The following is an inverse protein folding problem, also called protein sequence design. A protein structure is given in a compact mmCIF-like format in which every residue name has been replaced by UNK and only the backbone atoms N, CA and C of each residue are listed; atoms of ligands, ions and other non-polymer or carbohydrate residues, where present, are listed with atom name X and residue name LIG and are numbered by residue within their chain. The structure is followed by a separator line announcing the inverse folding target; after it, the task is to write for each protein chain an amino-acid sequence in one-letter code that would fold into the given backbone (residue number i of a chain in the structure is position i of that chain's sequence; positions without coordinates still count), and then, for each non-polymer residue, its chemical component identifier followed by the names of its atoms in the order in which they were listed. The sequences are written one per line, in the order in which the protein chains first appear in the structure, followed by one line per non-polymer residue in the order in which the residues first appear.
data_IF_941160919503
#
_entry.id   IF_941160919503
#
_cell.length_a   1.000
_cell.length_b   1.000
_cell.length_c   1.000
_cell.angle_alpha   90.00
_cell.angle_beta   90.00
_cell.angle_gamma   90.00
#
_symmetry.space_group_name_H-M   'P 1'
#
loop_
_entity.id
_entity.type
_entity.pdbx_description
1 polymer ?
#
# COMPACT_ATOMS: atom_id res chain seq x y z
N UNK A 1 13.36 -12.52 -18.10
CA UNK A 1 13.68 -11.36 -18.47
C UNK A 1 13.98 -10.49 -17.18
N UNK A 2 15.39 -10.01 -17.31
CA UNK A 2 15.94 -9.34 -16.49
C UNK A 2 15.42 -7.95 -16.30
N UNK A 3 14.76 -7.29 -15.23
CA UNK A 3 14.18 -5.65 -15.05
C UNK A 3 15.57 -5.38 -14.99
N UNK A 4 15.69 -4.35 -15.69
CA UNK A 4 16.56 -3.29 -15.80
C UNK A 4 16.72 -2.59 -14.65
N UNK A 5 17.79 -1.99 -14.08
CA UNK A 5 18.19 -1.52 -12.26
C UNK A 5 17.49 -0.13 -12.66
N UNK A 6 16.92 0.34 -13.81
CA UNK A 6 16.13 1.79 -13.25
C UNK A 6 14.61 1.43 -13.41
N UNK A 7 13.91 0.49 -13.54
CA UNK A 7 12.89 0.01 -14.07
C UNK A 7 12.49 -0.49 -12.93
N UNK A 8 13.17 -0.82 -11.35
CA UNK A 8 13.15 -1.50 -10.12
C UNK A 8 11.76 -0.47 -8.84
N UNK A 9 11.80 0.76 -9.08
CA UNK A 9 10.88 1.42 -8.70
C UNK A 9 9.71 1.36 -8.87
N UNK A 10 9.65 0.92 -10.48
CA UNK A 10 8.81 1.15 -10.83
C UNK A 10 7.84 -0.46 -10.38
N UNK A 11 8.54 -1.34 -10.87
CA UNK A 11 8.33 -3.13 -10.03
C UNK A 11 7.65 -3.08 -8.83
N UNK A 12 8.47 -1.95 -8.07
CA UNK A 12 7.83 -1.76 -6.56
C UNK A 12 6.74 -1.48 -5.96
N UNK A 13 6.75 0.02 -7.15
CA UNK A 13 5.31 0.43 -6.87
C UNK A 13 4.08 -0.80 -7.23
N UNK A 14 4.62 -1.27 -8.18
CA UNK A 14 3.34 -2.30 -8.61
C UNK A 14 3.17 -4.01 -8.04
N UNK A 15 3.91 -3.94 -7.18
CA UNK A 15 4.81 -4.68 -5.99
C UNK A 15 3.30 -4.42 -5.14
N UNK A 16 3.33 -3.03 -4.46
CA UNK A 16 3.26 -2.59 -3.34
C UNK A 16 1.24 -2.22 -3.55
N UNK A 17 1.09 -1.41 -4.86
CA UNK A 17 -0.03 -1.79 -5.16
C UNK A 17 -1.01 -3.16 -5.46
N UNK A 18 -0.68 -4.38 -5.87
CA UNK A 18 -0.83 -5.07 -5.37
C UNK A 18 -0.96 -5.82 -4.19
N UNK A 19 0.03 -5.89 -3.26
CA UNK A 19 0.02 -5.78 -2.10
C UNK A 19 -1.55 -5.34 -1.32
N UNK A 20 -1.69 -4.09 -1.50
CA UNK A 20 -2.49 -3.18 -0.97
C UNK A 20 -4.30 -3.82 -1.11
N UNK A 21 -4.07 -4.22 -2.58
CA UNK A 21 -5.46 -4.91 -2.95
C UNK A 21 -5.72 -6.27 -2.63
N UNK A 22 -4.21 -6.87 -1.72
CA UNK A 22 -4.94 -8.42 -1.57
C UNK A 22 -5.18 -8.15 -0.05
N UNK A 23 -4.56 -6.67 0.60
CA UNK A 23 -5.00 -6.73 2.08
C UNK A 23 -6.73 -6.60 2.19
N UNK A 24 -6.82 -5.64 1.30
CA UNK A 24 -7.69 -4.96 1.40
C UNK A 24 -9.10 -5.72 0.67
N UNK A 25 -8.88 -7.10 0.06
CA UNK A 25 -9.90 -7.85 -0.51
C UNK A 25 -9.65 -9.20 0.18
N UNK A 26 -8.74 -9.14 1.59
CA UNK A 26 -8.17 -10.89 2.00
C UNK A 26 -9.62 -11.46 2.81
N UNK A 27 -11.07 -10.16 2.90
CA UNK A 27 -12.17 -11.18 2.96
C UNK A 27 -12.58 -12.06 2.29
N UNK A 28 -12.65 -11.32 0.71
CA UNK A 28 -13.54 -12.15 0.03
C UNK A 28 -12.25 -13.16 -0.82
N UNK A 29 -10.60 -12.59 -0.71
CA UNK A 29 -9.69 -13.73 -1.13
C UNK A 29 -9.69 -14.85 -0.47
N UNK A 30 -9.73 -14.78 0.89
CA UNK A 30 -8.94 -15.54 2.11
C UNK A 30 -9.87 -15.73 3.31
N UNK A 31 -11.35 -16.28 3.11
CA UNK A 31 -12.82 -16.12 3.64
C UNK A 31 -12.66 -16.77 4.88
N UNK A 32 -11.64 -17.93 5.26
CA UNK A 32 -11.08 -18.49 6.36
C UNK A 32 -10.07 -18.09 7.19
N UNK A 33 -9.07 -17.20 6.79
CA UNK A 33 -7.74 -17.00 7.13
C UNK A 33 -7.86 -15.25 6.84
N UNK A 34 -9.05 -14.76 6.93
CA UNK A 34 -8.62 -13.17 6.74
C UNK A 34 -8.00 -12.12 7.56
N UNK A 35 -7.39 -11.24 6.83
CA UNK A 35 -6.56 -10.41 7.86
C UNK A 35 -7.74 -8.95 8.34
N UNK A 36 -8.86 -8.83 7.84
CA UNK A 36 -9.51 -8.54 8.47
C UNK A 36 -10.48 -9.21 8.82
N UNK A 37 -11.16 -8.98 10.06
CA UNK A 37 -11.74 -9.42 11.27
C UNK A 37 -12.96 -9.38 10.95
N UNK A 38 -14.01 -10.73 10.10
CA UNK A 38 -15.24 -10.66 9.89
C UNK A 38 -15.89 -10.92 11.39
N UNK A 39 -15.74 -11.56 12.43
CA UNK A 39 -15.99 -11.74 13.71
C UNK A 39 -15.93 -10.32 15.24
N UNK A 40 -14.52 -9.76 14.62
CA UNK A 40 -14.18 -9.18 16.36
C UNK A 40 -14.14 -7.72 15.93
N UNK A 41 -14.26 -7.25 14.81
CA UNK A 41 -14.05 -5.83 14.33
C UNK A 41 -12.77 -5.09 14.23
N UNK A 42 -11.92 -5.77 15.25
CA UNK A 42 -10.18 -5.32 15.22
C UNK A 42 -9.61 -4.93 14.07
N UNK A 43 -9.50 -3.75 13.30
CA UNK A 43 -9.10 -3.12 12.12
C UNK A 43 -7.50 -3.03 12.68
N UNK A 44 -6.74 -3.25 13.55
CA UNK A 44 -5.27 -3.20 13.83
C UNK A 44 -4.35 -3.61 12.95
N UNK A 45 -4.42 -4.63 12.73
CA UNK A 45 -4.49 -5.81 11.81
C UNK A 45 -3.88 -5.05 10.75
N UNK A 46 -4.78 -5.11 10.08
CA UNK A 46 -4.89 -4.49 8.97
C UNK A 46 -4.35 -3.05 8.96
N UNK A 47 -4.61 -1.72 9.74
CA UNK A 47 -4.19 -0.72 9.31
C UNK A 47 -3.00 -0.59 9.53
N UNK A 48 -1.66 -1.77 10.10
CA UNK A 48 -0.36 -1.95 10.88
C UNK A 48 0.29 -2.34 8.66
N UNK A 49 -0.57 -2.93 8.19
CA UNK A 49 -0.15 -3.62 7.14
C UNK A 49 -0.39 -2.56 6.34
N UNK A 50 -1.27 -1.44 5.90
CA UNK A 50 -1.60 -0.70 5.12
C UNK A 50 -0.32 0.45 5.52
N UNK A 51 -0.07 0.80 6.82
CA UNK A 51 0.68 1.76 6.82
C UNK A 51 2.29 1.11 6.68
N UNK A 52 2.79 -0.34 6.59
CA UNK A 52 3.69 -0.88 5.99
C UNK A 52 4.02 -0.64 4.46
N UNK A 53 2.72 -1.03 3.77
CA UNK A 53 2.84 -0.62 2.44
C UNK A 53 2.89 0.87 1.74
N UNK A 54 2.74 1.81 3.13
CA UNK A 54 2.96 3.71 2.47
C UNK A 54 4.00 3.85 2.99
N UNK A 55 4.70 3.07 3.82
CA UNK A 55 6.31 3.44 4.22
C UNK A 55 6.87 2.86 3.08
N UNK A 56 6.39 1.64 2.22
CA UNK A 56 6.54 1.27 0.66
C UNK A 56 6.60 1.92 -0.28
N UNK A 57 5.85 2.83 -0.16
CA UNK A 57 5.31 3.86 -1.48
C UNK A 57 6.69 5.20 -0.85
N UNK A 58 6.75 5.46 -0.27
CA UNK A 58 7.53 6.34 0.34
C UNK A 58 9.15 6.12 -0.43
N UNK A 59 9.40 4.61 0.17
CA UNK A 59 10.56 4.05 -0.06
C UNK A 59 10.97 4.18 -1.63
N UNK A 60 10.01 3.29 -2.52
CA UNK A 60 9.92 3.67 -4.24
C UNK A 60 9.90 5.03 -4.90
N UNK A 61 9.42 5.67 -3.97
CA UNK A 61 9.38 7.15 -4.53
C UNK A 61 11.16 7.70 -4.15
N UNK A 62 11.45 7.63 -3.35
CA UNK A 62 13.02 7.94 -3.33
C UNK A 62 14.21 7.02 -4.19
N UNK A 63 13.59 5.56 -4.12
CA UNK A 63 14.05 4.68 -5.16
C UNK A 63 13.87 5.76 -6.43
N UNK A 64 12.91 5.42 -7.08
CA UNK A 64 12.20 6.33 -8.15
C UNK A 64 13.31 7.70 -8.84
N UNK A 65 13.26 8.51 -7.79
CA UNK A 65 14.08 9.80 -8.01
C UNK A 65 15.27 9.90 -7.85
N UNK A 66 16.34 8.84 -7.39
CA UNK A 66 17.55 8.54 -7.67
C UNK A 66 17.57 7.94 -9.16
N UNK A 67 16.90 7.79 -9.82
CA UNK A 67 17.26 6.91 -11.27
C UNK A 67 18.18 7.49 -12.57
N UNK A 68 17.53 9.07 -12.38
CA UNK A 68 18.44 9.94 -13.48
C UNK A 68 17.14 10.37 -14.72
N UNK A 69 16.25 9.13 -14.77
CA UNK A 69 15.91 8.66 -16.30
C UNK A 69 14.84 9.73 -15.98
N UNK A 70 14.22 10.99 -16.57
CA UNK A 70 13.09 11.75 -15.88
C UNK A 70 11.56 11.64 -16.45
N UNK A 71 11.14 10.32 -17.19
CA UNK A 71 10.13 9.17 -17.10
C UNK A 71 9.81 8.36 -15.70
N UNK A 72 11.04 7.92 -15.21
CA UNK A 72 11.14 7.15 -14.29
C UNK A 72 10.67 7.88 -13.14
N UNK A 73 11.47 9.50 -13.05
CA UNK A 73 11.76 9.91 -11.75
C UNK A 73 9.83 10.79 -11.41
N UNK A 74 9.43 11.21 -13.17
CA UNK A 74 8.18 11.51 -13.11
C UNK A 74 7.19 10.34 -12.42
N UNK A 75 6.93 9.46 -13.19
CA UNK A 75 6.20 8.19 -12.51
C UNK A 75 6.13 7.74 -11.72
N UNK A 76 7.58 8.02 -10.98
CA UNK A 76 7.39 7.65 -9.59
C UNK A 76 7.43 9.00 -8.54
N UNK A 77 7.64 10.11 -8.89
CA UNK A 77 6.81 11.43 -8.13
C UNK A 77 5.31 10.76 -7.59
N UNK A 78 4.20 10.69 -9.29
CA UNK A 78 3.31 10.97 -9.31
C UNK A 78 2.12 9.71 -8.81
N UNK A 79 2.65 8.26 -9.58
CA UNK A 79 2.57 7.10 -9.03
C UNK A 79 2.40 7.24 -7.57
N UNK A 80 3.88 7.23 -6.81
CA UNK A 80 4.17 6.66 -5.15
C UNK A 80 3.25 7.94 -4.40
N UNK A 81 2.87 9.12 -4.76
CA UNK A 81 2.41 10.39 -4.58
C UNK A 81 1.07 10.13 -4.30
N UNK A 82 0.23 9.65 -5.10
CA UNK A 82 -1.30 9.50 -5.59
C UNK A 82 -1.04 8.22 -4.60
N UNK A 83 -0.36 7.14 -4.84
CA UNK A 83 -1.05 5.96 -3.96
C UNK A 83 -0.85 6.30 -2.35
N UNK A 84 0.09 6.80 -2.06
CA UNK A 84 0.27 7.63 -0.76
C UNK A 84 -1.17 8.40 0.00
N UNK A 85 -0.82 9.16 -0.81
CA UNK A 85 -2.35 9.76 0.00
C UNK A 85 -3.73 9.09 -0.20
N UNK A 86 -4.03 8.40 -1.17
CA UNK A 86 -4.70 7.51 -1.04
C UNK A 86 -5.00 6.47 0.34
N UNK A 87 -3.56 5.79 0.30
CA UNK A 87 -4.05 4.98 1.41
C UNK A 87 -4.02 5.30 2.76
N UNK A 88 -3.29 6.35 2.72
CA UNK A 88 -3.27 7.10 3.96
C UNK A 88 -4.90 7.94 4.37
N UNK A 89 -5.12 8.28 2.98
CA UNK A 89 -7.06 8.70 3.47
C UNK A 89 -7.46 7.66 4.13
N UNK A 90 -7.52 6.12 3.35
CA UNK A 90 -8.36 4.93 3.53
C UNK A 90 -7.89 4.80 5.01
N UNK A 91 -6.95 4.43 5.31
CA UNK A 91 -6.02 3.93 6.75
C UNK A 91 -6.75 5.17 7.94
N UNK A 92 -6.59 6.52 7.10
CA UNK A 92 -7.54 7.11 8.41
C UNK A 92 -8.67 6.99 8.55
N UNK A 93 -9.78 6.58 7.53
CA UNK A 93 -10.88 6.21 7.40
C UNK A 93 -11.18 4.51 8.43
N UNK A 94 -10.14 3.78 7.90
CA UNK A 94 -10.25 2.53 8.57
C UNK A 94 -9.75 3.13 10.44
N UNK A 95 -9.18 3.77 10.61
CA UNK A 95 -8.87 4.00 12.25
C UNK A 95 -10.70 4.82 12.42
N UNK A 96 -10.53 5.60 12.14
CA UNK A 96 -11.73 6.40 12.65
C UNK A 96 -13.11 4.93 12.70
N UNK A 97 -13.13 3.92 11.74
CA UNK A 97 -13.70 2.99 12.53
C UNK A 97 -13.41 2.35 13.31
N UNK A 98 -12.44 1.78 13.27
CA UNK A 98 -11.41 1.05 14.32
C UNK A 98 -12.00 1.11 15.51
N UNK A 99 -11.84 2.64 15.68
CA UNK A 99 -12.15 3.59 17.08
C UNK A 99 -13.39 3.94 17.64
N UNK A 100 -14.59 3.85 16.39
CA UNK A 100 -15.76 3.44 17.03
C UNK A 100 -16.29 2.40 16.75
N UNK A 101 -15.95 1.06 16.53
CA UNK A 101 -15.93 -0.51 16.73
C UNK A 101 -15.55 -1.03 18.44
N UNK A 102 -14.60 0.04 18.70
CA UNK A 102 -14.32 -1.00 20.29
C UNK A 102 -15.12 -0.29 21.08
N UNK A 103 -15.84 -1.39 22.10
CA UNK A 103 -16.72 -0.20 22.68
C UNK A 103 -16.15 0.38 23.98
#
# INVERSE_FOLDING_TARGET
MSVSKENKPILLTVILLAAAFVVFFSNRIFPLNSIFPNRSGDLTIPLWLFFAIDVGFIVALVLGVRTKKPSVVWFSIIANSIFFVLLSGLMFLLAIANGISEP
#
